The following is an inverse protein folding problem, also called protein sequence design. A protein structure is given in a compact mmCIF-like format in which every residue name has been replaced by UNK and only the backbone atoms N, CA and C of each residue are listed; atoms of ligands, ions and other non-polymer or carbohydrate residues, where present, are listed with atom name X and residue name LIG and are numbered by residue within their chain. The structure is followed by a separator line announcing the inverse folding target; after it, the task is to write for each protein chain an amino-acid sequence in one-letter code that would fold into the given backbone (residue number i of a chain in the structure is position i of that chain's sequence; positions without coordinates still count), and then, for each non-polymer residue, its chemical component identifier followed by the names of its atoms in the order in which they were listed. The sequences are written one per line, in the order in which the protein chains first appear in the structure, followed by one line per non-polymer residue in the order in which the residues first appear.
data_IF_389569648248
#
_entry.id   IF_389569648248
#
_cell.length_a   1.000
_cell.length_b   1.000
_cell.length_c   1.000
_cell.angle_alpha   90.00
_cell.angle_beta   90.00
_cell.angle_gamma   90.00
#
_symmetry.space_group_name_H-M   'P 1'
#
loop_
_entity.id
_entity.type
_entity.pdbx_description
1 polymer ?
#
# COMPACT_ATOMS: atom_id res chain seq x y z
N UNK A 1 -12.64 5.93 -6.90
CA UNK A 1 -11.17 4.89 -6.88
C UNK A 1 -12.46 3.43 -7.01
N UNK A 2 -12.66 2.46 -8.05
CA UNK A 2 -13.30 1.64 -8.58
C UNK A 2 -12.31 0.59 -8.86
N UNK A 3 -12.13 -0.43 -7.93
CA UNK A 3 -11.52 -1.44 -9.17
C UNK A 3 -12.04 -2.33 -10.08
N UNK A 4 -11.31 -2.80 -11.02
CA UNK A 4 -12.29 -2.93 -12.79
C UNK A 4 -12.59 -4.26 -11.96
N UNK A 5 -14.23 -4.66 -12.83
CA UNK A 5 -14.71 -5.76 -12.50
C UNK A 5 -13.65 -6.91 -13.02
N UNK A 6 -13.37 -6.77 -14.30
CA UNK A 6 -12.39 -7.90 -15.13
C UNK A 6 -11.04 -7.56 -14.02
N UNK A 7 -10.76 -7.22 -13.27
CA UNK A 7 -9.45 -7.00 -12.79
C UNK A 7 -8.41 -6.45 -13.82
N UNK A 8 -6.89 -6.52 -13.25
CA UNK A 8 -5.77 -5.93 -13.77
C UNK A 8 -5.12 -7.35 -14.57
N UNK A 9 -4.81 -6.91 -15.98
CA UNK A 9 -3.96 -7.98 -16.61
C UNK A 9 -2.55 -7.98 -16.06
N UNK A 10 -2.31 -9.48 -15.56
CA UNK A 10 -1.03 -9.71 -14.90
C UNK A 10 -0.36 -10.36 -16.12
N UNK A 11 0.80 -10.12 -16.25
CA UNK A 11 1.88 -10.91 -16.97
C UNK A 11 3.12 -11.47 -16.22
N UNK A 12 3.18 -12.62 -16.25
CA UNK A 12 4.54 -13.60 -15.72
C UNK A 12 5.60 -13.96 -16.68
N UNK A 13 6.63 -13.23 -16.52
CA UNK A 13 7.84 -13.10 -17.24
C UNK A 13 8.99 -13.71 -16.47
N UNK A 14 9.92 -14.50 -17.10
CA UNK A 14 11.02 -15.09 -16.07
C UNK A 14 11.51 -13.70 -15.51
N UNK A 15 11.80 -12.90 -15.91
CA UNK A 15 12.80 -11.55 -15.04
C UNK A 15 11.68 -10.30 -15.45
N UNK A 16 11.46 -9.12 -14.60
CA UNK A 16 10.82 -7.94 -14.48
C UNK A 16 12.03 -6.83 -14.67
N UNK A 17 11.77 -6.33 -13.01
CA UNK A 17 12.87 -5.26 -13.11
C UNK A 17 13.90 -5.77 -11.18
N UNK A 18 14.21 -4.94 -10.96
CA UNK A 18 15.10 -5.13 -10.19
C UNK A 18 14.36 -5.60 -8.66
N UNK A 19 12.74 -4.66 -8.73
CA UNK A 19 12.02 -5.35 -7.14
C UNK A 19 11.45 -6.59 -7.55
N UNK A 20 10.86 -7.00 -8.69
CA UNK A 20 10.49 -8.70 -9.27
C UNK A 20 8.87 -8.23 -9.13
N UNK A 21 8.90 -6.61 -9.64
CA UNK A 21 7.54 -6.65 -10.01
C UNK A 21 7.74 -5.20 -10.63
N UNK A 22 6.58 -4.67 -11.36
CA UNK A 22 6.11 -3.03 -11.95
C UNK A 22 4.62 -3.11 -12.31
N UNK A 23 3.67 -1.91 -11.98
CA UNK A 23 2.95 -1.89 -12.93
C UNK A 23 3.46 -0.61 -13.76
N UNK A 24 2.10 -0.35 -14.80
CA UNK A 24 2.37 0.83 -15.52
C UNK A 24 1.21 2.09 -15.79
N UNK A 25 0.93 2.69 -16.38
CA UNK A 25 -0.19 3.84 -16.24
C UNK A 25 -1.32 3.14 -17.31
N UNK A 26 -1.00 1.64 -17.90
CA UNK A 26 -1.74 1.42 -18.64
C UNK A 26 -2.82 0.16 -17.78
N UNK A 27 -2.81 0.18 -16.76
CA UNK A 27 -3.31 -1.02 -16.28
C UNK A 27 -2.66 -2.60 -16.47
N UNK A 28 -1.58 -2.32 -16.80
CA UNK A 28 -0.48 -3.90 -16.94
C UNK A 28 0.13 -4.19 -15.44
N UNK A 29 0.07 -4.91 -14.91
CA UNK A 29 0.94 -5.42 -13.81
C UNK A 29 1.99 -6.56 -14.54
N UNK A 30 3.12 -6.62 -14.12
CA UNK A 30 4.03 -7.11 -14.36
C UNK A 30 4.70 -7.80 -13.25
N UNK A 31 4.90 -9.65 -13.05
CA UNK A 31 5.60 -9.80 -12.40
C UNK A 31 7.09 -10.82 -12.22
N UNK A 32 7.87 -11.29 -11.63
CA UNK A 32 9.11 -12.23 -12.48
C UNK A 32 8.57 -13.63 -11.80
N UNK A 33 8.64 -14.40 -12.49
CA UNK A 33 8.76 -15.58 -11.83
C UNK A 33 9.65 -16.18 -11.39
N UNK A 34 11.07 -15.72 -11.58
CA UNK A 34 12.31 -16.33 -10.92
C UNK A 34 12.77 -15.53 -10.04
N UNK A 35 11.79 -14.04 -9.29
CA UNK A 35 12.16 -13.64 -8.20
C UNK A 35 11.85 -14.43 -6.92
N UNK A 36 12.58 -14.58 -5.93
CA UNK A 36 12.78 -15.62 -5.27
C UNK A 36 12.15 -14.41 -4.07
N UNK A 37 11.53 -12.99 -3.62
CA UNK A 37 11.09 -12.71 -2.60
C UNK A 37 9.45 -12.55 -3.04
N UNK A 38 9.14 -12.86 -4.23
CA UNK A 38 7.73 -12.60 -4.64
C UNK A 38 7.20 -14.20 -4.87
N UNK A 39 8.00 -15.43 -4.24
CA UNK A 39 7.05 -16.71 -4.65
C UNK A 39 6.40 -16.73 -3.60
N UNK A 40 5.19 -18.16 -3.85
CA UNK A 40 3.82 -17.90 -3.21
C UNK A 40 3.12 -16.84 -3.21
N UNK A 41 2.50 -16.81 -1.75
CA UNK A 41 1.91 -16.04 -1.22
C UNK A 41 1.96 -14.82 -1.26
N UNK A 42 3.53 -14.28 -1.61
CA UNK A 42 3.87 -12.72 -1.78
C UNK A 42 3.85 -12.49 -2.96
N UNK A 43 3.90 -13.64 -3.78
CA UNK A 43 3.21 -12.72 -5.21
C UNK A 43 2.21 -12.46 -5.25
N UNK A 44 1.11 -13.72 -4.92
CA UNK A 44 -0.74 -12.82 -4.64
C UNK A 44 -0.18 -10.77 -3.72
N UNK A 45 0.27 -11.29 -2.80
CA UNK A 45 0.45 -9.89 -2.06
C UNK A 45 1.28 -9.15 -3.07
N UNK A 46 2.39 -9.34 -3.86
CA UNK A 46 2.99 -8.55 -4.75
C UNK A 46 1.75 -7.91 -6.04
N UNK A 47 0.90 -8.86 -6.36
CA UNK A 47 -0.05 -8.25 -7.51
C UNK A 47 -1.06 -7.27 -7.07
N UNK A 48 -1.82 -7.26 -5.80
CA UNK A 48 -2.50 -6.56 -5.00
C UNK A 48 -1.34 -5.14 -4.81
N UNK A 49 -0.32 -4.88 -4.29
CA UNK A 49 0.70 -4.52 -4.18
C UNK A 49 0.56 -3.43 -5.31
N UNK A 50 0.76 -3.52 -6.55
CA UNK A 50 1.49 -3.33 -8.10
C UNK A 50 -0.26 -2.85 -8.24
N UNK A 51 -1.56 -3.22 -8.30
CA UNK A 51 -2.78 -2.98 -8.62
C UNK A 51 -2.93 -1.67 -8.18
N UNK A 52 -2.71 -1.64 -6.34
CA UNK A 52 -2.73 -0.31 -5.73
C UNK A 52 -2.25 0.92 -6.38
N UNK A 53 -1.33 1.07 -7.01
CA UNK A 53 -0.15 1.98 -7.64
C UNK A 53 -0.96 2.72 -8.23
N UNK A 54 -1.93 1.85 -9.28
CA UNK A 54 -3.07 2.50 -10.10
C UNK A 54 -3.73 3.75 -9.54
N UNK A 55 -3.69 3.66 -8.25
CA UNK A 55 -4.84 4.59 -7.64
C UNK A 55 -3.36 5.62 -6.75
N UNK A 56 -2.44 5.54 -7.02
CA UNK A 56 -1.27 6.68 -6.67
C UNK A 56 -1.52 7.97 -6.71
N UNK A 57 -2.41 8.72 -7.71
CA UNK A 57 -2.85 10.02 -7.71
C UNK A 57 -4.33 10.43 -6.85
N UNK A 58 -4.98 9.31 -7.14
CA UNK A 58 -6.10 9.71 -6.45
C UNK A 58 -6.07 9.10 -4.69
N UNK A 59 -5.09 8.56 -4.15
CA UNK A 59 -4.65 8.37 -3.39
C UNK A 59 -4.06 9.77 -2.09
N UNK A 60 -2.98 10.06 -3.18
CA UNK A 60 -2.17 11.40 -3.02
C UNK A 60 -3.32 12.60 -2.85
N UNK A 61 -3.56 12.81 -3.59
CA UNK A 61 -4.83 13.87 -3.75
C UNK A 61 -5.47 13.88 -2.45
N UNK A 62 -6.32 13.09 -2.37
CA UNK A 62 -7.01 12.71 -0.61
C UNK A 62 -6.39 12.53 0.44
N UNK A 63 -5.11 12.17 -0.02
CA UNK A 63 -3.97 12.44 1.40
C UNK A 63 -3.68 13.96 1.53
N UNK A 64 -3.42 14.79 0.20
CA UNK A 64 -2.65 16.07 0.47
C UNK A 64 -3.93 16.71 1.23
N UNK A 65 -5.14 16.49 0.47
CA UNK A 65 -6.32 17.29 1.04
C UNK A 65 -6.86 17.25 1.82
N UNK A 66 -6.84 15.74 3.12
CA UNK A 66 -6.87 16.07 4.36
C UNK A 66 -5.66 16.36 5.30
N UNK A 67 -4.57 16.91 4.83
CA UNK A 67 -3.29 17.59 5.51
C UNK A 67 -3.57 18.79 5.36
N UNK A 68 -3.65 19.39 4.31
CA UNK A 68 -4.60 20.67 4.06
C UNK A 68 -5.51 21.16 4.81
N UNK A 69 -5.90 20.53 5.42
CA UNK A 69 -7.45 20.67 6.55
C UNK A 69 -6.90 21.00 8.02
N UNK A 70 -5.70 20.44 8.48
CA UNK A 70 -4.54 20.80 9.37
C UNK A 70 -3.50 21.53 9.18
N UNK A 71 -3.46 22.56 8.07
CA UNK A 71 -2.19 23.35 8.06
C UNK A 71 -0.87 21.95 7.80
N UNK A 72 -1.13 21.24 7.74
CA UNK A 72 0.03 20.20 7.53
C UNK A 72 0.38 19.38 6.12
N UNK A 73 1.59 19.06 5.86
CA UNK A 73 2.04 18.26 4.98
C UNK A 73 1.96 16.62 5.02
N UNK A 74 1.34 15.63 4.22
CA UNK A 74 1.38 14.41 4.24
C UNK A 74 2.74 13.72 4.62
N UNK A 75 3.25 12.65 5.06
CA UNK A 75 4.80 12.63 5.40
C UNK A 75 5.06 11.65 4.10
N UNK A 76 6.41 12.03 3.40
CA UNK A 76 6.70 11.02 2.48
C UNK A 76 6.90 9.64 3.00
N UNK A 77 6.41 8.69 2.09
CA UNK A 77 6.22 6.85 2.05
C UNK A 77 5.12 6.67 2.99
N UNK A 78 4.14 7.61 3.42
CA UNK A 78 2.74 7.42 3.81
C UNK A 78 1.90 6.44 2.67
N UNK A 79 1.82 7.15 1.15
CA UNK A 79 0.89 5.82 0.34
C UNK A 79 1.41 4.64 0.24
N UNK A 80 2.80 4.59 -0.10
CA UNK A 80 3.61 3.50 -0.19
C UNK A 80 3.47 2.73 0.83
N UNK A 81 3.15 2.77 2.46
CA UNK A 81 3.10 2.65 3.77
C UNK A 81 1.82 1.76 3.80
N UNK A 82 0.90 2.37 3.26
CA UNK A 82 -0.65 2.59 3.19
C UNK A 82 -0.93 0.71 2.02
N UNK A 83 -0.31 0.70 0.88
CA UNK A 83 -0.22 -0.41 -0.14
C UNK A 83 0.30 -1.38 0.72
N UNK A 84 1.36 -1.37 1.35
CA UNK A 84 2.18 -3.03 2.07
C UNK A 84 1.15 -2.95 2.68
N UNK A 85 0.85 -2.27 3.69
CA UNK A 85 -0.07 -2.61 4.75
C UNK A 85 -1.37 -3.08 3.93
N UNK A 86 -2.41 -2.54 2.98
CA UNK A 86 -3.02 -3.02 2.41
C UNK A 86 -3.21 -4.37 1.92
N UNK A 87 -2.20 -4.68 1.30
CA UNK A 87 -1.88 -5.65 0.31
C UNK A 87 -1.69 -6.91 1.28
N UNK A 88 -1.02 -6.54 2.28
CA UNK A 88 -0.85 -7.84 3.52
C UNK A 88 -2.09 -8.00 4.19
N UNK A 89 -2.98 -7.29 4.59
CA UNK A 89 -4.32 -7.42 4.87
C UNK A 89 -5.03 -8.58 4.39
N UNK A 90 -5.05 -7.68 2.78
CA UNK A 90 -5.86 -8.13 1.81
C UNK A 90 -5.51 -10.36 1.48
N UNK A 91 -4.10 -9.90 1.59
CA UNK A 91 -3.46 -11.37 1.24
C UNK A 91 -3.54 -12.25 2.70
N UNK A 92 -3.71 -12.03 4.07
CA UNK A 92 -4.16 -12.78 5.60
C UNK A 92 -5.56 -12.65 5.59
N UNK A 93 -6.70 -12.11 5.15
CA UNK A 93 -7.93 -12.15 5.15
C UNK A 93 -7.85 -13.90 4.05
N UNK A 94 -7.63 -14.08 3.11
CA UNK A 94 -7.50 -15.42 2.59
C UNK A 94 -6.89 -16.50 2.74
N UNK A 95 -5.42 -16.09 3.29
CA UNK A 95 -4.32 -16.85 3.44
C UNK A 95 -4.03 -16.92 4.97
N UNK A 96 -4.54 -17.29 6.20
CA UNK A 96 -4.09 -16.60 7.44
C UNK A 96 -3.40 -16.71 8.32
N UNK A 97 -1.96 -17.77 7.86
CA UNK A 97 -0.80 -17.64 7.85
C UNK A 97 -0.33 -17.08 7.54
N UNK A 98 -0.26 -16.80 6.77
CA UNK A 98 0.32 -15.42 5.56
C UNK A 98 1.12 -14.48 6.42
N UNK A 99 2.46 -14.30 6.33
CA UNK A 99 3.29 -12.86 7.09
C UNK A 99 3.14 -11.98 6.07
N UNK A 100 3.00 -10.92 6.03
CA UNK A 100 3.15 -10.12 4.64
C UNK A 100 4.31 -9.64 4.89
N UNK A 101 4.53 -9.08 3.37
CA UNK A 101 5.92 -9.04 2.89
C UNK A 101 6.76 -8.02 3.21
N UNK A 102 6.09 -6.95 4.12
CA UNK A 102 6.20 -5.38 5.00
C UNK A 102 7.09 -6.53 5.95
N UNK A 103 6.52 -7.18 6.81
CA UNK A 103 7.14 -7.72 8.14
C UNK A 103 8.05 -8.68 7.88
N UNK A 104 7.93 -9.99 6.82
CA UNK A 104 8.78 -11.16 6.42
C UNK A 104 10.07 -10.19 5.96
N UNK A 105 10.17 -8.90 4.80
CA UNK A 105 11.28 -8.50 4.08
C UNK A 105 12.12 -7.30 5.08
N UNK A 106 11.37 -6.97 6.04
CA UNK A 106 11.48 -5.45 6.90
C UNK A 106 11.57 -4.17 6.31
N UNK A 107 10.19 -3.84 5.89
CA UNK A 107 10.42 -3.12 4.99
C UNK A 107 9.83 -1.61 6.22
N UNK A 108 9.25 -2.48 7.26
CA UNK A 108 9.28 -1.58 8.43
C UNK A 108 10.04 -1.14 8.68
N UNK A 109 11.64 -1.16 8.89
CA UNK A 109 12.99 -1.02 9.16
C UNK A 109 13.17 -0.12 8.71
N UNK A 110 13.21 -0.25 7.28
CA UNK A 110 13.79 0.55 6.18
C UNK A 110 13.06 2.02 5.79
N UNK A 111 12.60 2.74 7.40
CA UNK A 111 11.97 4.05 7.25
C UNK A 111 10.67 4.28 7.18
N UNK A 112 9.46 3.05 7.35
CA UNK A 112 8.47 3.02 7.14
C UNK A 112 7.61 3.04 8.73
N UNK A 113 8.54 2.88 9.81
CA UNK A 113 8.49 1.82 10.85
C UNK A 113 7.32 2.45 11.89
N UNK A 114 7.17 4.28 11.88
CA UNK A 114 6.34 4.74 12.66
C UNK A 114 4.74 4.79 12.15
N UNK A 115 5.20 4.82 11.00
CA UNK A 115 3.70 4.29 10.36
C UNK A 115 3.03 3.28 10.39
N UNK A 116 3.83 1.94 10.80
CA UNK A 116 3.51 1.00 10.58
C UNK A 116 2.19 0.76 11.86
N UNK A 117 2.59 1.39 12.94
CA UNK A 117 1.58 1.86 14.33
C UNK A 117 0.19 2.56 13.75
N UNK A 118 0.47 3.62 13.16
CA UNK A 118 -0.26 4.07 13.08
C UNK A 118 -1.93 3.69 12.26
N UNK A 119 -1.30 2.60 11.00
CA UNK A 119 -1.57 1.45 10.08
C UNK A 119 -2.37 0.84 10.97
N UNK A 120 -1.93 -0.16 11.41
CA UNK A 120 -2.62 -0.95 12.72
C UNK A 120 -3.51 -0.36 13.70
N UNK A 121 -3.42 1.19 14.09
CA UNK A 121 -4.62 1.20 14.61
C UNK A 121 -5.76 2.09 14.20
N UNK A 122 -5.17 2.79 13.19
CA UNK A 122 -6.40 3.05 12.17
C UNK A 122 -7.33 3.05 11.14
N UNK A 123 -5.92 2.19 10.06
CA UNK A 123 -6.22 1.73 8.47
C UNK A 123 -7.15 0.47 8.99
N UNK A 124 -6.20 -0.52 9.78
CA UNK A 124 -7.03 -1.99 9.75
C UNK A 124 -8.54 -1.92 10.27
N UNK A 125 -9.10 -0.96 10.94
CA UNK A 125 -10.25 -1.15 11.88
C UNK A 125 -11.25 -0.71 10.20
N UNK A 126 -10.87 0.13 9.53
CA UNK A 126 -10.99 0.36 8.53
C UNK A 126 -11.96 -0.64 7.10
N UNK A 127 -10.47 -1.71 6.94
CA UNK A 127 -10.70 -2.69 6.48
C UNK A 127 -11.26 -4.10 6.67
N UNK A 128 -11.40 -3.96 8.35
CA UNK A 128 -12.52 -4.98 9.36
C UNK A 128 -14.22 -4.38 8.75
N UNK A 129 -14.25 -2.97 8.51
CA UNK A 129 -15.32 -2.47 7.73
C UNK A 129 -16.33 -1.21 8.99
N UNK A 130 -14.87 -0.68 9.71
CA UNK A 130 -15.54 0.19 10.87
C UNK A 130 -15.21 1.31 10.61
N UNK A 131 -16.10 2.55 10.43
CA UNK A 131 -15.93 3.79 10.08
C UNK A 131 -16.10 4.03 8.28
N UNK A 132 -15.74 4.80 7.97
CA UNK A 132 -15.36 5.31 6.41
C UNK A 132 -13.73 5.35 6.15
N UNK A 133 -13.98 5.40 4.63
CA UNK A 133 -12.12 5.36 4.48
C UNK A 133 -11.90 7.13 4.71
N UNK A 134 -12.51 8.03 4.69
CA UNK A 134 -12.06 9.67 4.40
C UNK A 134 -12.18 9.78 6.00
N UNK A 135 -12.49 9.20 7.28
CA UNK A 135 -12.74 9.17 8.42
C UNK A 135 -11.20 8.42 8.65
N UNK A 136 -10.77 7.82 8.30
CA UNK A 136 -9.76 7.07 8.23
C UNK A 136 -8.44 8.02 7.98
N UNK A 137 -9.08 7.92 6.67
CA UNK A 137 -7.44 8.72 6.30
C UNK A 137 -7.40 10.41 7.07
N UNK A 138 -8.24 10.63 7.41
CA UNK A 138 -8.17 11.85 8.14
C UNK A 138 -7.32 11.78 9.16
N UNK A 139 -7.64 10.99 10.07
CA UNK A 139 -6.98 10.39 11.64
C UNK A 139 -5.65 9.49 11.27
N UNK A 140 -5.25 9.27 10.48
CA UNK A 140 -3.60 8.71 9.62
C UNK A 140 -3.13 10.24 9.50
N UNK A 141 -3.90 10.83 8.69
CA UNK A 141 -3.07 12.54 8.12
C UNK A 141 -3.07 13.26 10.25
N UNK A 142 -3.81 13.23 10.73
CA UNK A 142 -3.64 13.65 11.91
C UNK A 142 -2.50 13.16 12.83
N UNK A 143 -2.39 12.09 12.97
CA UNK A 143 -1.10 11.47 13.14
C UNK A 143 0.61 11.73 12.89
N UNK A 144 0.00 11.62 11.22
CA UNK A 144 1.83 11.84 10.50
C UNK A 144 1.91 12.83 10.29
N UNK A 145 1.22 13.57 9.75
CA UNK A 145 0.97 14.61 8.87
C UNK A 145 2.08 15.76 9.94
N UNK A 146 3.64 15.87 9.20
CA UNK A 146 4.72 16.46 9.64
C UNK A 146 4.29 17.89 9.36
N UNK A 147 5.35 19.05 9.98
CA UNK A 147 5.39 20.38 9.00
C UNK A 147 5.94 20.83 7.85
N UNK A 148 5.06 21.99 7.87
CA UNK A 148 5.93 22.19 6.02
C UNK A 148 7.10 22.17 5.95
N UNK A 149 7.87 23.00 7.11
CA UNK A 149 9.29 23.04 7.29
C UNK A 149 9.83 22.08 7.28
N UNK A 150 9.57 20.73 6.98
CA UNK A 150 10.16 19.12 7.75
C UNK A 150 10.04 18.48 6.23
N UNK A 151 9.75 18.99 4.77
CA UNK A 151 8.84 18.49 3.59
C UNK A 151 10.60 17.21 3.17
#
# INVERSE_FOLDING_TARGET
MQWPAAGFPVHVSAYSNWAGAYSTTGDLLVISSQSRGIQATYGLETIFHEGMHQWDDQVFEVLREQARKVNKVAPRGLSHALIFFTAGEAVRRVVPEHVPYAEKFGVWQRGLGPMKVALEEIRKPYLEGHGTRDEAFAELIKRTAIDPTQK
#
